data_IF_212521300756
#
_entry.id   IF_212521300756
#
_cell.length_a   1.000
_cell.length_b   1.000
_cell.length_c   1.000
_cell.angle_alpha   90.00
_cell.angle_beta   90.00
_cell.angle_gamma   90.00
#
_symmetry.space_group_name_H-M   'P 1'
#
loop_
_entity.id
_entity.type
_entity.pdbx_description
1 polymer ?
#
# COMPACT_ATOMS: atom_id res chain seq x y z
N UNK A 1 -16.38 -8.18 -64.41
CA UNK A 1 -15.90 -9.10 -63.74
C UNK A 1 -15.36 -8.41 -62.68
N UNK A 2 -16.07 -8.14 -61.66
CA UNK A 2 -15.51 -7.88 -60.41
C UNK A 2 -15.22 -8.80 -59.21
N UNK A 3 -13.92 -8.84 -59.20
CA UNK A 3 -13.93 -9.87 -58.50
C UNK A 3 -13.56 -9.43 -56.90
N UNK A 4 -15.08 -9.96 -56.04
CA UNK A 4 -15.20 -9.59 -55.03
C UNK A 4 -14.13 -10.58 -53.86
N UNK A 5 -13.67 -9.72 -53.71
CA UNK A 5 -12.50 -9.88 -52.55
C UNK A 5 -13.24 -9.95 -50.79
N UNK A 6 -13.51 -11.41 -50.95
CA UNK A 6 -13.96 -11.99 -49.16
C UNK A 6 -12.73 -11.56 -48.45
N UNK A 7 -12.72 -10.53 -48.09
CA UNK A 7 -11.48 -10.42 -46.93
C UNK A 7 -12.20 -11.41 -45.43
N UNK A 8 -11.48 -12.38 -45.63
CA UNK A 8 -11.51 -13.58 -44.07
C UNK A 8 -11.36 -12.82 -43.33
N UNK A 9 -11.84 -12.28 -42.04
CA UNK A 9 -12.10 -11.55 -40.69
C UNK A 9 -11.54 -12.80 -40.12
N UNK A 10 -9.94 -12.46 -39.64
CA UNK A 10 -9.00 -13.75 -38.73
C UNK A 10 -10.04 -14.20 -37.66
N UNK A 11 -10.22 -15.10 -37.32
CA UNK A 11 -10.90 -15.32 -36.22
C UNK A 11 -10.34 -14.49 -34.55
N UNK A 12 -11.20 -14.17 -34.48
CA UNK A 12 -10.56 -13.18 -32.88
C UNK A 12 -10.14 -14.15 -31.47
N UNK A 13 -9.09 -13.70 -31.67
CA UNK A 13 -8.67 -14.45 -30.82
C UNK A 13 -8.53 -14.06 -29.36
N UNK A 14 -9.41 -14.95 -28.32
CA UNK A 14 -9.55 -14.86 -27.11
C UNK A 14 -8.77 -15.17 -25.84
N UNK A 15 -8.25 -15.24 -25.22
CA UNK A 15 -6.96 -15.64 -23.81
C UNK A 15 -7.33 -15.72 -22.58
N UNK A 16 -7.06 -16.45 -22.13
CA UNK A 16 -6.64 -16.11 -20.41
C UNK A 16 -5.59 -16.61 -19.73
N UNK A 17 -5.65 -15.61 -18.46
CA UNK A 17 -3.94 -15.98 -17.46
C UNK A 17 -5.07 -15.86 -16.19
N UNK A 18 -5.04 -17.13 -15.20
CA UNK A 18 -5.70 -16.96 -14.30
C UNK A 18 -4.44 -16.81 -12.84
N UNK A 19 -4.60 -16.59 -11.84
CA UNK A 19 -3.57 -16.74 -10.57
C UNK A 19 -4.13 -16.50 -9.35
N UNK A 20 -3.61 -16.40 -7.83
CA UNK A 20 -4.13 -16.28 -6.88
C UNK A 20 -3.63 -14.68 -6.55
N UNK A 21 -2.62 -14.66 -7.22
CA UNK A 21 -2.03 -13.70 -6.85
C UNK A 21 -1.48 -12.43 -5.46
N UNK A 22 -0.92 -13.50 -4.23
CA UNK A 22 -0.68 -13.58 -3.07
C UNK A 22 1.00 -13.86 -3.21
N UNK A 23 1.26 -12.48 -3.03
CA UNK A 23 1.16 -11.37 -3.57
C UNK A 23 0.92 -11.50 -4.83
N UNK A 24 0.82 -9.72 -5.49
CA UNK A 24 0.77 -9.75 -6.78
C UNK A 24 2.44 -9.44 -7.06
N UNK A 25 2.81 -9.30 -8.16
CA UNK A 25 4.41 -8.95 -8.49
C UNK A 25 4.81 -9.00 -9.93
N UNK A 26 5.87 -8.45 -10.29
CA UNK A 26 6.29 -8.36 -11.62
C UNK A 26 6.17 -9.17 -12.38
N UNK A 27 6.57 -10.71 -12.11
CA UNK A 27 6.35 -11.67 -13.27
C UNK A 27 5.07 -11.71 -13.01
N UNK A 28 4.00 -11.86 -12.52
CA UNK A 28 2.81 -11.68 -13.05
C UNK A 28 2.78 -10.75 -13.89
N UNK A 29 2.53 -9.63 -13.85
CA UNK A 29 2.66 -7.96 -14.74
C UNK A 29 3.34 -8.74 -15.76
N UNK A 30 4.50 -9.22 -16.28
CA UNK A 30 5.30 -9.72 -17.12
C UNK A 30 4.35 -10.32 -17.90
N UNK A 31 4.20 -11.95 -17.37
CA UNK A 31 3.45 -12.61 -17.81
C UNK A 31 2.04 -12.20 -18.77
N UNK A 32 1.12 -11.91 -17.72
CA UNK A 32 -0.21 -10.58 -18.12
C UNK A 32 0.24 -10.07 -19.81
N UNK A 33 1.13 -8.99 -19.89
CA UNK A 33 1.74 -8.07 -20.52
C UNK A 33 2.18 -9.06 -22.00
N UNK A 34 2.88 -10.31 -21.91
CA UNK A 34 3.18 -10.88 -23.08
C UNK A 34 1.87 -11.81 -23.53
N UNK A 35 1.02 -12.31 -22.30
CA UNK A 35 -0.40 -12.65 -23.13
C UNK A 35 -0.73 -11.72 -24.19
N UNK A 36 -1.15 -10.62 -23.45
CA UNK A 36 -1.90 -9.42 -24.06
C UNK A 36 -1.60 -9.10 -25.25
N UNK A 37 -0.10 -9.25 -25.83
CA UNK A 37 0.51 -8.64 -27.04
C UNK A 37 0.55 -10.26 -27.86
N UNK A 38 -0.25 -11.57 -27.51
CA UNK A 38 -0.47 -12.43 -28.64
C UNK A 38 -1.64 -12.76 -28.43
N UNK A 39 -3.06 -11.83 -28.23
CA UNK A 39 -4.15 -12.51 -28.55
C UNK A 39 -4.87 -10.90 -28.22
N UNK A 40 -6.24 -11.20 -28.94
CA UNK A 40 -7.07 -10.10 -29.55
C UNK A 40 -7.70 -8.87 -28.07
N UNK A 41 -8.42 -10.40 -27.52
CA UNK A 41 -9.02 -9.97 -25.70
C UNK A 41 -7.81 -11.06 -24.99
N UNK A 42 -7.47 -10.03 -23.87
CA UNK A 42 -6.95 -11.43 -22.56
C UNK A 42 -8.25 -10.61 -21.72
N UNK A 43 -8.55 -11.97 -21.01
CA UNK A 43 -8.91 -12.08 -19.00
C UNK A 43 -8.18 -12.96 -18.48
N UNK A 44 -7.86 -11.76 -17.30
CA UNK A 44 -7.07 -11.91 -16.29
C UNK A 44 -7.77 -12.51 -14.96
N UNK A 45 -7.96 -13.53 -14.67
CA UNK A 45 -8.77 -14.23 -13.82
C UNK A 45 -8.00 -13.85 -12.13
N UNK A 46 -8.18 -13.58 -11.48
CA UNK A 46 -8.30 -13.29 -9.92
C UNK A 46 -9.34 -14.34 -9.10
N UNK A 47 -8.17 -15.37 -8.80
CA UNK A 47 -8.88 -16.86 -8.08
C UNK A 47 -9.03 -16.30 -6.93
N UNK A 48 -9.50 -16.59 -6.09
CA UNK A 48 -9.94 -16.29 -4.85
C UNK A 48 -10.83 -17.53 -3.88
N UNK A 49 -10.37 -17.67 -2.65
CA UNK A 49 -11.07 -18.63 -1.80
C UNK A 49 -10.89 -18.15 -0.25
N UNK A 50 -12.02 -17.70 0.42
CA UNK A 50 -11.48 -16.60 1.52
C UNK A 50 -10.88 -17.34 2.47
N UNK A 51 -10.86 -18.63 3.08
CA UNK A 51 -10.18 -19.35 4.29
C UNK A 51 -8.87 -19.74 3.75
N UNK A 52 -9.09 -20.56 2.58
CA UNK A 52 -7.50 -20.33 1.64
C UNK A 52 -6.23 -19.13 1.60
N UNK A 53 -6.99 -17.90 0.96
CA UNK A 53 -5.92 -16.88 0.63
C UNK A 53 -6.00 -16.30 2.01
N UNK A 54 -6.88 -16.63 3.47
CA UNK A 54 -6.35 -15.66 5.08
C UNK A 54 -5.34 -16.70 5.69
N UNK A 55 -5.36 -18.00 5.31
CA UNK A 55 -4.59 -18.91 5.66
C UNK A 55 -3.51 -19.00 4.91
N UNK A 56 -3.10 -18.69 3.73
CA UNK A 56 -1.68 -18.23 2.71
C UNK A 56 -1.18 -17.04 3.58
N UNK A 57 -1.96 -15.88 3.67
CA UNK A 57 -1.57 -14.53 4.22
C UNK A 57 -1.07 -14.85 5.36
N UNK A 58 -1.88 -15.48 6.48
CA UNK A 58 -1.25 -15.73 7.88
C UNK A 58 -0.07 -16.61 8.08
N UNK A 59 -0.01 -17.54 7.54
CA UNK A 59 1.18 -18.28 7.27
C UNK A 59 2.46 -17.75 6.81
N UNK A 60 2.42 -16.47 5.92
CA UNK A 60 3.14 -15.04 5.49
C UNK A 60 3.51 -14.42 6.30
N UNK A 61 2.57 -14.39 7.45
CA UNK A 61 2.60 -12.78 8.60
C UNK A 61 2.25 -11.60 7.83
N UNK A 62 1.70 -11.91 6.87
CA UNK A 62 0.92 -11.04 5.42
C UNK A 62 -0.46 -10.57 6.64
N UNK A 63 -1.07 -9.23 6.27
CA UNK A 63 -2.69 -8.83 6.75
C UNK A 63 -3.40 -9.31 5.87
N UNK A 64 -4.79 -9.67 5.69
CA UNK A 64 -4.99 -10.40 4.91
C UNK A 64 -5.23 -9.66 3.20
N UNK A 65 -5.34 -10.23 2.29
CA UNK A 65 -4.91 -9.54 0.74
C UNK A 65 -6.36 -10.10 0.16
N UNK A 66 -7.56 -9.33 0.34
CA UNK A 66 -8.52 -9.05 -0.25
C UNK A 66 -8.58 -9.19 -2.08
N UNK A 67 -9.72 -10.06 -2.39
CA UNK A 67 -9.21 -10.32 -4.15
C UNK A 67 -9.83 -9.07 -4.72
N UNK A 68 -11.10 -8.21 -3.97
CA UNK A 68 -10.89 -6.82 -5.00
C UNK A 68 -9.53 -6.34 -5.18
N UNK A 69 -9.07 -6.08 -3.67
CA UNK A 69 -7.75 -5.74 -3.60
C UNK A 69 -6.89 -5.87 -4.62
N UNK A 70 -6.65 -7.05 -4.60
CA UNK A 70 -5.72 -7.89 -5.99
C UNK A 70 -6.58 -7.29 -7.39
N UNK A 71 -7.39 -7.84 -7.42
CA UNK A 71 -7.79 -7.16 -8.72
C UNK A 71 -7.76 -5.80 -8.79
N UNK A 72 -7.77 -4.98 -8.06
CA UNK A 72 -7.66 -3.13 -8.42
C UNK A 72 -6.47 -2.99 -9.31
N UNK A 73 -5.34 -3.70 -8.21
CA UNK A 73 -3.97 -4.20 -8.29
C UNK A 73 -3.68 -4.23 -10.08
N UNK A 74 -4.32 -4.79 -10.31
CA UNK A 74 -4.29 -5.75 -11.53
C UNK A 74 -4.63 -4.76 -12.70
N UNK A 75 -5.76 -4.42 -12.21
CA UNK A 75 -6.68 -3.60 -13.24
C UNK A 75 -5.69 -2.27 -13.46
N UNK A 76 -5.14 -1.39 -12.01
CA UNK A 76 -4.47 -0.39 -12.15
C UNK A 76 -2.93 -0.48 -13.33
N UNK A 77 -2.68 -1.53 -12.59
CA UNK A 77 -1.40 -1.84 -13.28
C UNK A 77 -1.66 -2.00 -15.37
N UNK A 78 -2.95 -2.79 -15.67
CA UNK A 78 -2.87 -3.16 -16.94
C UNK A 78 -4.09 -2.16 -17.84
N UNK A 79 -4.03 -0.57 -16.72
CA UNK A 79 -5.19 0.28 -17.32
C UNK A 79 -4.97 0.67 -18.89
N UNK A 80 -3.79 0.92 -19.25
CA UNK A 80 -3.71 1.34 -20.73
C UNK A 80 -4.07 0.55 -21.95
N UNK A 81 -3.93 -1.01 -21.55
CA UNK A 81 -3.84 -2.26 -22.39
C UNK A 81 -5.26 -2.41 -22.71
N UNK A 82 -6.10 -2.11 -23.64
CA UNK A 82 -7.14 -1.61 -24.03
C UNK A 82 -7.99 -3.17 -24.13
N UNK A 83 -7.57 -4.55 -24.47
CA UNK A 83 -7.28 -6.03 -24.69
C UNK A 83 -7.60 -6.53 -23.45
N UNK A 84 -7.53 -6.10 -22.39
CA UNK A 84 -7.17 -6.63 -20.72
C UNK A 84 -8.32 -6.09 -20.04
N UNK A 85 -9.02 -7.38 -20.11
CA UNK A 85 -10.30 -7.28 -19.32
C UNK A 85 -10.17 -8.12 -17.80
N UNK A 86 -9.93 -7.58 -16.33
CA UNK A 86 -10.02 -8.41 -15.10
C UNK A 86 -11.20 -8.80 -14.70
N UNK A 87 -11.16 -9.93 -13.76
CA UNK A 87 -12.40 -10.95 -13.19
C UNK A 87 -11.90 -11.30 -12.56
N UNK A 88 -13.07 -11.16 -10.97
CA UNK A 88 -12.27 -12.33 -10.25
C UNK A 88 -13.77 -13.20 -10.27
N UNK A 89 -13.30 -14.52 -9.65
CA UNK A 89 -13.26 -15.85 -9.87
C UNK A 89 -13.42 -16.73 -8.21
N UNK A 90 -14.43 -17.45 -7.84
CA UNK A 90 -13.98 -17.89 -6.78
C UNK A 90 -14.07 -19.37 -7.06
N UNK A 91 -12.79 -20.03 -6.18
CA UNK A 91 -12.46 -21.30 -6.42
C UNK A 91 -13.10 -22.28 -5.95
N UNK A 92 -13.61 -23.24 -6.46
CA UNK A 92 -14.22 -24.40 -5.58
C UNK A 92 -13.38 -24.78 -4.04
N UNK A 93 -13.68 -25.18 -3.18
CA UNK A 93 -13.01 -25.72 -1.96
C UNK A 93 -13.41 -27.35 -1.82
N UNK A 94 -12.20 -28.41 -2.07
CA UNK A 94 -12.24 -29.26 -1.98
C UNK A 94 -10.94 -29.77 -1.55
N UNK A 95 -10.57 -31.23 -1.45
CA UNK A 95 -9.61 -31.97 -0.88
C UNK A 95 -9.25 -32.96 -2.30
N UNK A 96 -10.50 -32.99 -3.12
CA UNK A 96 -9.99 -33.60 -4.12
C UNK A 96 -9.99 -32.87 -5.41
N UNK A 97 -8.24 -32.50 -5.46
CA UNK A 97 -8.05 -32.02 -7.18
C UNK A 97 -8.71 -31.95 -8.46
N UNK A 98 -9.20 -33.08 -8.71
CA UNK A 98 -9.28 -33.12 -9.62
C UNK A 98 -10.93 -32.48 -10.21
N UNK A 99 -11.96 -32.59 -8.85
CA UNK A 99 -12.70 -31.63 -8.96
C UNK A 99 -12.23 -30.31 -8.94
N UNK A 100 -11.48 -29.83 -7.96
CA UNK A 100 -10.73 -28.38 -8.04
C UNK A 100 -10.66 -28.03 -9.41
N UNK A 101 -9.81 -28.77 -10.24
CA UNK A 101 -9.76 -28.61 -11.93
C UNK A 101 -11.05 -28.26 -12.70
N UNK A 102 -11.96 -29.16 -12.47
CA UNK A 102 -12.57 -28.87 -13.21
C UNK A 102 -13.74 -28.25 -12.88
N UNK A 103 -14.02 -28.31 -11.66
CA UNK A 103 -15.12 -26.97 -11.37
C UNK A 103 -14.60 -25.74 -11.60
N UNK A 104 -13.07 -25.44 -11.39
CA UNK A 104 -12.10 -24.28 -11.08
C UNK A 104 -12.83 -23.70 -13.19
N UNK A 105 -12.00 -25.05 -13.87
CA UNK A 105 -12.22 -24.48 -15.04
C UNK A 105 -13.75 -23.63 -15.53
N UNK A 106 -14.79 -24.79 -15.18
CA UNK A 106 -16.13 -24.53 -15.37
C UNK A 106 -16.46 -23.25 -15.37
N UNK A 107 -16.30 -22.79 -14.11
CA UNK A 107 -16.42 -21.11 -13.26
C UNK A 107 -15.91 -20.03 -14.04
N UNK A 108 -14.35 -20.15 -14.58
CA UNK A 108 -13.55 -19.55 -15.38
C UNK A 108 -14.58 -19.77 -16.81
N UNK A 109 -15.20 -20.68 -17.64
CA UNK A 109 -15.81 -20.47 -19.02
C UNK A 109 -16.51 -20.01 -18.87
N UNK A 110 -17.81 -19.89 -17.33
CA UNK A 110 -19.18 -19.34 -17.48
C UNK A 110 -18.65 -17.99 -17.25
N UNK A 111 -17.86 -17.36 -16.58
CA UNK A 111 -17.09 -16.19 -16.63
C UNK A 111 -17.15 -15.11 -17.13
N UNK A 112 -16.42 -15.95 -18.54
CA UNK A 112 -16.03 -15.37 -19.96
C UNK A 112 -16.25 -15.25 -20.53
N UNK A 113 -17.22 -14.22 -21.64
CA UNK A 113 -18.18 -14.60 -22.45
C UNK A 113 -18.05 -14.66 -23.64
N UNK A 114 -16.34 -14.70 -24.34
CA UNK A 114 -16.03 -15.17 -25.48
C UNK A 114 -15.69 -16.69 -25.61
N UNK A 115 -15.48 -17.27 -26.63
CA UNK A 115 -15.19 -18.48 -26.69
C UNK A 115 -13.55 -18.51 -26.36
N UNK A 116 -12.98 -19.22 -25.21
CA UNK A 116 -11.43 -18.80 -25.26
C UNK A 116 -10.32 -20.01 -26.49
N UNK A 117 -9.52 -19.58 -26.76
CA UNK A 117 -8.70 -20.17 -27.97
C UNK A 117 -7.13 -20.27 -27.40
N UNK A 118 -6.92 -19.46 -26.16
CA UNK A 118 -5.43 -19.52 -25.71
C UNK A 118 -5.79 -19.12 -23.90
N UNK A 119 -4.42 -20.30 -23.70
CA UNK A 119 -4.66 -20.25 -22.53
C UNK A 119 -3.01 -20.14 -21.99
N UNK A 120 -2.99 -18.99 -20.85
CA UNK A 120 -1.90 -18.58 -20.43
C UNK A 120 -1.23 -19.10 -18.79
N UNK A 121 -0.14 -19.93 -18.64
CA UNK A 121 0.69 -20.20 -17.47
C UNK A 121 1.74 -19.91 -17.56
N UNK A 122 2.25 -20.33 -16.15
CA UNK A 122 4.05 -20.33 -16.00
C UNK A 122 4.50 -22.32 -15.47
N UNK A 123 3.46 -22.74 -15.90
CA UNK A 123 3.19 -24.25 -15.22
C UNK A 123 2.99 -24.59 -16.41
N UNK A 124 4.06 -25.96 -17.33
CA UNK A 124 4.05 -26.49 -18.16
C UNK A 124 3.43 -28.16 -17.71
N UNK A 125 3.12 -28.09 -16.58
CA UNK A 125 2.26 -29.30 -16.04
C UNK A 125 0.54 -28.95 -15.97
N UNK A 126 0.47 -27.93 -16.23
CA UNK A 126 -1.27 -27.57 -16.54
C UNK A 126 -1.40 -28.14 -17.63
N UNK A 127 -1.20 -28.32 -18.70
CA UNK A 127 -1.71 -28.59 -20.14
C UNK A 127 -2.35 -29.70 -20.23
N UNK A 128 -2.53 -30.49 -19.43
CA UNK A 128 -3.21 -31.81 -19.38
C UNK A 128 -4.50 -31.51 -19.08
N UNK A 129 -4.53 -30.54 -17.61
CA UNK A 129 -5.89 -29.89 -17.44
C UNK A 129 -7.08 -28.91 -18.03
N UNK A 130 -5.26 -27.98 -18.83
CA UNK A 130 -6.47 -27.13 -20.10
C UNK A 130 -7.19 -27.99 -21.02
N UNK A 131 -6.11 -29.46 -21.85
CA UNK A 131 -6.64 -29.95 -22.75
C UNK A 131 -8.48 -30.28 -22.18
N UNK A 132 -8.09 -31.16 -20.89
CA UNK A 132 -9.64 -31.72 -20.69
C UNK A 132 -10.44 -30.31 -20.34
N UNK A 133 -10.34 -29.31 -19.68
CA UNK A 133 -11.43 -28.60 -19.27
C UNK A 133 -11.81 -27.48 -20.78
N UNK A 134 -10.93 -27.48 -21.69
CA UNK A 134 -11.38 -26.48 -22.92
C UNK A 134 -11.74 -27.17 -23.95
N UNK A 135 -10.87 -28.28 -24.16
CA UNK A 135 -10.57 -29.10 -25.21
C UNK A 135 -9.47 -29.42 -26.03
N UNK A 136 -8.82 -30.19 -26.75
CA UNK A 136 -7.86 -30.60 -27.57
C UNK A 136 -7.32 -29.26 -28.52
N UNK A 137 -8.35 -28.61 -28.68
CA UNK A 137 -8.09 -27.60 -30.01
C UNK A 137 -7.32 -26.08 -29.33
N UNK A 138 -7.62 -26.46 -27.55
CA UNK A 138 -6.74 -25.31 -26.63
C UNK A 138 -5.59 -25.10 -26.93
N UNK A 139 -4.44 -23.43 -27.37
CA UNK A 139 -3.49 -23.60 -27.29
C UNK A 139 -2.84 -22.90 -25.97
N UNK A 140 -2.37 -23.79 -25.23
CA UNK A 140 -1.64 -23.40 -23.91
C UNK A 140 -0.44 -22.74 -24.44
N UNK A 141 0.04 -21.87 -23.72
CA UNK A 141 1.39 -20.97 -24.00
C UNK A 141 1.77 -20.92 -22.75
N UNK A 142 2.67 -21.53 -22.33
CA UNK A 142 3.91 -21.40 -21.14
C UNK A 142 4.79 -20.10 -21.43
N UNK A 143 4.80 -19.35 -20.25
CA UNK A 143 5.46 -17.50 -20.14
C UNK A 143 6.55 -17.91 -19.06
N UNK A 144 7.91 -17.64 -18.92
CA UNK A 144 8.95 -18.03 -18.60
C UNK A 144 9.17 -18.80 -17.61
N UNK A 145 8.43 -20.15 -17.70
CA UNK A 145 8.90 -20.96 -16.55
C UNK A 145 10.05 -20.99 -15.84
N UNK A 146 11.16 -20.72 -16.16
CA UNK A 146 12.26 -20.51 -15.50
C UNK A 146 12.43 -19.26 -14.86
N UNK A 147 11.55 -18.83 -14.99
CA UNK A 147 11.69 -17.57 -14.21
C UNK A 147 12.64 -16.22 -14.60
N UNK A 148 13.73 -16.81 -16.01
CA UNK A 148 14.68 -15.85 -16.44
C UNK A 148 14.80 -14.67 -16.48
N UNK A 149 13.56 -13.79 -16.88
CA UNK A 149 13.30 -12.27 -16.43
C UNK A 149 13.16 -11.63 -14.95
N UNK A 150 12.16 -12.31 -14.33
CA UNK A 150 11.63 -12.05 -13.43
C UNK A 150 12.23 -13.17 -12.52
N UNK A 151 12.69 -13.47 -11.68
CA UNK A 151 13.29 -14.30 -11.03
C UNK A 151 12.86 -14.52 -9.33
N UNK A 152 11.45 -14.16 -9.49
CA UNK A 152 10.08 -14.32 -8.25
C UNK A 152 8.99 -14.97 -8.41
N UNK A 153 8.45 -15.83 -7.34
CA UNK A 153 7.07 -16.51 -7.22
C UNK A 153 6.32 -15.38 -5.80
N UNK A 154 5.44 -15.57 -6.16
CA UNK A 154 4.01 -15.46 -4.78
C UNK A 154 4.74 -16.14 -3.45
N UNK A 155 4.95 -17.23 -4.08
CA UNK A 155 5.93 -18.41 -2.39
C UNK A 155 6.87 -17.66 -2.22
N UNK A 156 7.79 -17.64 -3.27
CA UNK A 156 9.28 -16.58 -2.58
C UNK A 156 9.23 -15.49 -1.64
N UNK A 157 8.37 -14.63 -2.24
CA UNK A 157 7.84 -13.28 -1.40
C UNK A 157 6.99 -13.64 -0.23
N UNK A 158 6.57 -14.71 0.11
CA UNK A 158 5.46 -15.25 0.93
C UNK A 158 6.89 -15.88 2.14
N UNK A 159 7.56 -16.51 1.81
CA UNK A 159 8.77 -16.62 2.42
C UNK A 159 9.50 -15.99 2.71
N UNK A 160 10.14 -15.24 1.80
CA UNK A 160 11.36 -14.08 2.48
C UNK A 160 10.74 -12.77 2.60
N UNK A 161 9.67 -12.60 2.82
CA UNK A 161 8.69 -11.17 2.53
C UNK A 161 9.07 -10.15 2.04
N UNK A 162 8.34 -9.33 1.85
CA UNK A 162 7.73 -7.99 0.82
C UNK A 162 8.81 -7.02 0.76
N UNK A 163 9.64 -6.91 1.90
CA UNK A 163 10.49 -5.95 1.64
C UNK A 163 11.80 -6.48 1.53
N UNK A 164 12.07 -7.94 1.04
CA UNK A 164 13.46 -8.33 0.13
C UNK A 164 12.94 -8.29 -0.62
N UNK A 165 11.69 -8.39 -1.26
CA UNK A 165 11.51 -8.63 -2.77
C UNK A 165 10.47 -7.09 -3.72
N UNK A 166 10.81 -6.40 -2.72
CA UNK A 166 10.11 -5.03 -2.79
C UNK A 166 10.65 -4.69 -4.48
N UNK A 167 11.80 -4.41 -4.98
CA UNK A 167 11.40 -4.46 -6.65
C UNK A 167 10.73 -5.13 -7.45
N UNK A 168 10.44 -6.19 -6.95
CA UNK A 168 9.13 -7.01 -7.72
C UNK A 168 8.33 -7.35 -7.50
N UNK A 169 7.83 -6.07 -6.55
CA UNK A 169 6.34 -5.38 -5.95
C UNK A 169 6.00 -4.69 -7.39
N UNK A 170 4.85 -4.67 -8.20
CA UNK A 170 4.35 -3.47 -8.94
C UNK A 170 3.97 -2.21 -8.10
N UNK A 171 4.15 -0.99 -8.24
CA UNK A 171 3.88 -0.09 -7.97
C UNK A 171 2.58 0.21 -7.33
N UNK A 172 1.40 -0.45 -8.31
CA UNK A 172 0.35 -0.40 -7.40
C UNK A 172 -0.34 -0.93 -6.32
N UNK A 173 0.54 -2.37 -6.14
CA UNK A 173 0.43 -2.68 -4.78
C UNK A 173 1.25 -2.64 -3.48
N UNK A 174 2.45 -1.38 -3.95
CA UNK A 174 3.38 -0.93 -3.17
C UNK A 174 3.14 -0.10 -1.86
N UNK A 175 1.50 0.76 -2.22
CA UNK A 175 1.38 1.56 -1.30
C UNK A 175 0.57 0.49 0.17
N UNK A 176 -0.08 -0.73 -0.56
CA UNK A 176 -0.44 -1.23 1.11
C UNK A 176 0.59 -2.34 1.98
N UNK A 177 1.89 -2.47 1.00
CA UNK A 177 2.92 -2.77 1.99
C UNK A 177 3.76 -1.89 3.04
N UNK A 178 3.54 -0.89 2.47
CA UNK A 178 4.64 0.61 3.20
C UNK A 178 3.89 0.85 4.49
N UNK A 179 5.20 0.81 5.15
CA UNK A 179 4.76 1.28 6.56
C UNK A 179 4.97 2.53 6.86
N UNK A 180 3.93 3.29 7.71
CA UNK A 180 3.91 4.38 7.94
C UNK A 180 4.55 4.51 8.91
N UNK A 181 5.00 5.71 9.61
CA UNK A 181 5.80 5.87 10.34
C UNK A 181 5.47 7.70 10.76
N UNK A 182 5.03 7.53 11.93
CA UNK A 182 4.28 9.11 12.42
C UNK A 182 5.43 9.78 13.63
N UNK A 183 6.04 10.55 13.47
CA UNK A 183 6.80 11.37 14.02
C UNK A 183 6.36 12.53 14.60
N UNK A 184 6.13 12.33 16.19
CA UNK A 184 5.31 13.45 17.53
C UNK A 184 5.74 14.07 18.42
N UNK A 185 5.21 14.88 18.87
CA UNK A 185 5.87 15.90 19.70
C UNK A 185 5.25 16.79 19.66
N UNK A 186 5.96 17.75 20.73
CA UNK A 186 5.65 19.09 21.34
C UNK A 186 6.08 19.91 20.01
N UNK A 187 6.15 21.29 19.90
CA UNK A 187 6.66 22.43 19.28
C UNK A 187 7.73 22.09 19.55
N UNK A 188 8.74 22.45 18.36
CA UNK A 188 10.51 22.71 18.75
C UNK A 188 11.11 21.57 19.10
N UNK A 189 10.78 20.45 18.63
CA UNK A 189 11.84 19.12 19.14
C UNK A 189 12.44 18.82 18.06
N UNK A 190 12.49 19.09 16.72
CA UNK A 190 13.37 18.72 15.79
C UNK A 190 12.71 17.92 14.66
N UNK A 191 11.11 17.95 14.77
CA UNK A 191 10.23 16.85 13.97
C UNK A 191 10.41 16.57 13.00
N UNK A 192 10.43 18.42 11.92
CA UNK A 192 11.13 18.15 10.46
C UNK A 192 12.11 17.86 10.40
N UNK A 193 13.24 18.48 11.18
CA UNK A 193 14.04 17.62 10.99
C UNK A 193 14.62 16.49 10.89
N UNK A 194 13.89 15.48 11.72
CA UNK A 194 14.06 13.94 11.67
C UNK A 194 13.78 13.31 10.86
N UNK A 195 12.28 13.81 10.27
CA UNK A 195 11.31 13.32 9.26
C UNK A 195 12.32 13.67 8.14
N UNK A 196 12.71 14.92 7.71
CA UNK A 196 13.91 15.26 6.60
C UNK A 196 14.66 14.21 6.21
N UNK A 197 15.86 13.95 7.73
CA UNK A 197 16.44 13.40 7.40
C UNK A 197 16.69 11.82 7.36
N UNK A 198 15.66 11.19 8.03
CA UNK A 198 15.22 10.04 7.82
C UNK A 198 14.90 9.45 6.43
N UNK A 199 13.95 10.71 5.84
CA UNK A 199 13.12 10.09 4.48
C UNK A 199 14.46 10.49 3.65
N UNK A 200 15.67 11.08 3.76
CA UNK A 200 16.62 11.28 2.75
C UNK A 200 17.40 10.44 2.87
N UNK A 201 18.00 9.23 4.50
CA UNK A 201 18.44 8.24 4.26
C UNK A 201 17.94 7.07 3.72
N UNK A 202 16.79 6.83 4.08
CA UNK A 202 15.96 5.31 3.37
C UNK A 202 15.50 5.61 2.15
N UNK A 203 16.12 6.69 1.71
CA UNK A 203 15.64 6.81 0.15
C UNK A 203 14.16 6.95 -0.33
N UNK A 204 13.17 7.57 0.48
CA UNK A 204 11.75 7.49 0.55
C UNK A 204 11.33 8.58 0.84
N UNK A 205 9.24 9.03 0.97
CA UNK A 205 8.61 9.95 0.73
C UNK A 205 8.63 10.91 2.63
N UNK A 206 8.06 11.58 2.67
CA UNK A 206 7.34 12.10 3.87
C UNK A 206 6.54 13.43 3.99
N UNK A 207 5.84 13.61 4.49
CA UNK A 207 4.22 14.39 4.55
C UNK A 207 4.84 15.59 6.07
N UNK A 208 4.81 16.42 5.26
CA UNK A 208 5.10 18.31 6.21
C UNK A 208 4.22 18.48 6.93
N UNK A 209 4.10 18.89 8.17
CA UNK A 209 3.15 19.43 9.19
C UNK A 209 2.39 20.23 8.58
N UNK A 210 1.05 20.25 8.22
CA UNK A 210 -0.23 21.03 7.49
C UNK A 210 -0.60 22.31 8.42
N UNK A 211 -0.09 22.15 9.11
CA UNK A 211 -0.64 22.99 10.21
C UNK A 211 0.37 24.30 10.26
N UNK A 212 1.21 24.00 9.68
CA UNK A 212 2.27 25.25 9.31
C UNK A 212 2.05 26.08 8.28
N UNK A 213 2.03 25.50 6.74
CA UNK A 213 1.71 25.62 6.33
C UNK A 213 0.34 26.71 6.00
N UNK A 214 -1.05 26.31 6.53
CA UNK A 214 -1.92 27.42 7.19
C UNK A 214 -1.84 28.09 7.73
N UNK A 215 -1.37 27.88 8.90
CA UNK A 215 -0.77 29.33 9.89
C UNK A 215 -0.07 30.44 8.77
N UNK A 216 1.07 29.89 7.72
CA UNK A 216 1.97 30.66 7.04
C UNK A 216 0.83 31.40 5.69
N UNK A 217 -0.63 30.66 5.55
CA UNK A 217 -1.62 31.23 4.61
C UNK A 217 -2.10 32.44 5.51
N UNK A 218 -2.59 32.62 6.61
CA UNK A 218 -2.93 33.59 7.42
C UNK A 218 -2.07 34.57 7.83
N UNK A 219 -0.98 34.57 7.36
CA UNK A 219 0.45 35.80 8.24
C UNK A 219 0.51 35.65 9.09
N UNK A 220 0.90 34.40 9.71
CA UNK A 220 2.03 33.77 11.14
C UNK A 220 1.06 33.59 12.00
N UNK A 221 -0.45 33.55 12.23
CA UNK A 221 -1.49 33.75 13.22
C UNK A 221 -1.88 32.33 13.73
N UNK A 222 -0.80 31.59 14.47
CA UNK A 222 -1.61 30.47 14.93
C UNK A 222 -2.16 30.32 16.30
N UNK A 223 -2.54 31.78 16.70
CA UNK A 223 -3.64 31.34 17.66
C UNK A 223 -4.68 32.10 17.06
N UNK A 224 -5.00 32.25 15.54
CA UNK A 224 -6.24 33.07 14.88
C UNK A 224 -6.58 31.74 14.32
N UNK A 225 -6.51 30.72 14.27
CA UNK A 225 -6.86 29.56 13.88
C UNK A 225 -8.28 29.17 14.30
N UNK A 226 -9.03 29.05 13.20
CA UNK A 226 -10.56 28.75 13.66
C UNK A 226 -10.75 27.32 13.11
N UNK A 227 -11.95 26.56 13.82
CA UNK A 227 -12.21 25.22 13.64
C UNK A 227 -11.92 24.51 12.09
N UNK A 228 -12.44 25.48 11.29
CA UNK A 228 -12.76 25.20 9.90
C UNK A 228 -11.22 25.37 9.36
N UNK A 229 -10.37 25.90 9.88
CA UNK A 229 -8.97 25.40 9.38
C UNK A 229 -8.62 24.22 9.76
N UNK A 230 -8.96 24.14 11.25
CA UNK A 230 -8.87 23.14 11.48
C UNK A 230 -9.02 21.70 11.31
N UNK A 231 -10.11 22.16 10.04
CA UNK A 231 -10.92 21.08 8.92
C UNK A 231 -9.67 21.05 8.02
N UNK A 232 -9.52 21.91 7.30
CA UNK A 232 -8.59 22.19 6.28
C UNK A 232 -7.38 21.29 6.84
N UNK A 233 -6.62 21.98 7.88
CA UNK A 233 -5.45 20.62 8.59
C UNK A 233 -5.62 19.67 8.52
N UNK A 234 -6.52 18.79 9.47
CA UNK A 234 -6.70 17.40 9.54
C UNK A 234 -6.81 16.77 7.94
N UNK A 235 -8.13 17.38 7.56
CA UNK A 235 -8.56 16.46 5.93
C UNK A 235 -6.87 16.62 4.73
N UNK A 236 -6.47 18.07 4.53
CA UNK A 236 -4.99 18.28 3.82
C UNK A 236 -4.10 17.56 4.10
N UNK A 237 -3.56 17.26 5.69
CA UNK A 237 -2.81 16.01 5.85
C UNK A 237 -3.00 15.06 5.61
N UNK A 238 -4.29 14.66 5.63
CA UNK A 238 -4.86 12.97 5.15
C UNK A 238 -4.39 12.85 3.98
N UNK A 239 -4.97 13.63 3.09
CA UNK A 239 -4.59 13.83 1.82
C UNK A 239 -2.98 13.43 1.24
N UNK A 240 -2.37 14.67 2.07
CA UNK A 240 -1.05 14.67 1.74
C UNK A 240 -0.59 13.00 2.00
N UNK A 241 -0.89 12.25 3.04
CA UNK A 241 -0.35 10.94 3.40
C UNK A 241 -0.94 10.08 2.02
N UNK A 242 -2.31 10.23 1.40
CA UNK A 242 -2.47 9.55 0.25
C UNK A 242 -1.87 9.68 -0.99
N UNK A 243 -1.59 11.06 -1.14
CA UNK A 243 -0.40 10.78 -2.46
C UNK A 243 0.78 10.41 -1.87
N UNK A 244 1.44 10.82 -1.09
CA UNK A 244 2.73 10.52 -0.75
C UNK A 244 2.85 9.01 -0.38
N UNK A 245 1.89 7.79 -0.12
CA UNK A 245 2.86 6.62 0.10
C UNK A 245 2.27 5.90 -1.27
N UNK A 246 2.25 6.31 -2.67
CA UNK A 246 1.92 6.11 -3.70
C UNK A 246 3.08 6.34 -4.34
N UNK A 247 4.01 6.83 -3.78
CA UNK A 247 5.34 6.83 -4.35
C UNK A 247 6.43 7.10 -3.30
N UNK A 248 6.08 6.55 -1.93
CA UNK A 248 7.11 6.03 -1.21
C UNK A 248 7.61 4.93 -1.16
N UNK A 249 8.93 4.29 -0.96
CA UNK A 249 9.93 3.55 -0.99
C UNK A 249 9.80 2.82 0.62
N UNK A 250 9.07 1.39 0.63
CA UNK A 250 9.24 0.91 1.80
C UNK A 250 8.44 1.64 3.15
N UNK A 251 8.80 2.55 3.54
CA UNK A 251 8.98 3.48 4.42
C UNK A 251 7.84 5.08 4.19
N UNK A 252 6.98 5.65 4.94
CA UNK A 252 6.22 6.83 4.62
C UNK A 252 6.66 7.40 6.07
N UNK A 253 7.19 8.47 6.27
CA UNK A 253 7.46 9.50 7.37
C UNK A 253 6.75 10.38 7.71
N UNK A 254 5.82 10.82 8.63
CA UNK A 254 4.82 11.87 8.81
C UNK A 254 4.89 12.69 9.89
N UNK A 255 4.92 13.73 9.83
CA UNK A 255 5.39 14.98 10.82
C UNK A 255 3.74 16.07 10.55
N UNK A 256 3.12 16.31 11.18
CA UNK A 256 2.90 15.29 12.64
C UNK A 256 1.51 14.62 12.57
N UNK A 257 0.89 13.98 13.25
CA UNK A 257 -0.80 13.62 13.29
C UNK A 257 -1.90 14.35 13.60
N UNK A 258 -2.86 13.66 13.73
CA UNK A 258 -4.63 14.42 14.38
C UNK A 258 -4.66 14.27 15.47
N UNK A 259 -3.82 13.57 16.63
CA UNK A 259 -3.41 13.92 18.07
C UNK A 259 -2.97 14.93 18.31
N UNK A 260 -1.70 15.41 17.78
CA UNK A 260 -1.05 16.64 17.85
C UNK A 260 -2.03 17.83 17.33
N UNK A 261 -2.72 17.37 16.81
CA UNK A 261 -3.71 18.36 15.80
C UNK A 261 -4.87 18.74 16.85
N UNK A 262 -5.06 17.70 17.79
CA UNK A 262 -6.40 17.48 18.97
C UNK A 262 -5.69 18.38 20.39
N UNK A 263 -4.90 18.39 20.23
CA UNK A 263 -3.85 19.53 20.90
C UNK A 263 -3.69 20.54 21.12
N UNK A 264 -3.56 20.69 20.10
CA UNK A 264 -3.43 22.20 20.10
C UNK A 264 -4.98 23.08 19.57
N UNK A 265 -6.13 22.34 19.13
CA UNK A 265 -7.42 22.70 18.93
C UNK A 265 -7.82 23.00 20.36
N UNK A 266 -7.77 21.92 21.22
CA UNK A 266 -8.22 21.69 22.64
C UNK A 266 -7.57 22.86 23.25
N UNK A 267 -6.01 23.39 23.45
CA UNK A 267 -5.06 24.63 23.71
C UNK A 267 -5.51 25.50 23.41
N UNK A 268 -6.48 25.95 22.18
CA UNK A 268 -7.23 27.11 21.64
C UNK A 268 -8.96 27.14 22.01
N UNK A 269 -9.04 26.26 21.99
CA UNK A 269 -10.92 26.20 21.72
C UNK A 269 -11.36 25.74 23.59
N UNK A 270 -10.30 25.26 23.95
CA UNK A 270 -10.84 24.73 25.23
C UNK A 270 -11.67 23.75 25.33
N UNK A 271 -11.92 23.12 24.24
CA UNK A 271 -12.57 21.58 24.14
C UNK A 271 -11.93 20.89 22.82
N UNK A 272 -11.95 19.42 22.93
CA UNK A 272 -11.98 18.79 21.76
C UNK A 272 -13.16 18.80 21.11
N UNK A 273 -12.29 18.39 19.89
CA UNK A 273 -12.97 18.75 18.42
C UNK A 273 -13.81 17.20 17.86
N UNK A 274 -14.56 17.04 17.72
CA UNK A 274 -15.08 15.61 16.96
C UNK A 274 -14.70 14.72 15.82
N UNK A 275 -14.59 16.02 14.71
CA UNK A 275 -14.06 15.58 13.84
C UNK A 275 -12.76 15.48 13.47
N UNK A 276 -11.99 15.61 14.95
CA UNK A 276 -10.53 14.94 14.42
C UNK A 276 -10.69 13.94 15.26
N UNK A 277 -11.28 13.84 16.32
CA UNK A 277 -11.41 12.21 16.93
C UNK A 277 -11.51 11.13 15.82
N UNK A 278 -12.58 11.43 14.89
CA UNK A 278 -13.07 10.69 13.97
C UNK A 278 -11.29 10.45 12.83
N UNK A 279 -10.58 11.25 12.75
CA UNK A 279 -9.43 11.19 11.86
C UNK A 279 -8.55 10.59 12.69
N UNK A 280 -8.61 10.82 14.21
CA UNK A 280 -7.50 9.80 15.19
C UNK A 280 -7.89 8.54 14.64
N UNK A 281 -9.13 7.90 15.31
CA UNK A 281 -9.24 6.64 15.21
C UNK A 281 -9.07 6.25 13.70
N UNK A 282 -9.14 7.01 12.50
CA UNK A 282 -8.87 6.15 11.24
C UNK A 282 -7.54 6.00 10.46
N UNK A 283 -5.95 6.71 11.82
CA UNK A 283 -5.18 6.58 11.39
C UNK A 283 -4.37 5.28 12.14
N UNK A 284 -3.75 4.55 10.78
CA UNK A 284 -3.33 3.41 10.14
C UNK A 284 -1.63 3.21 10.53
N UNK A 285 -0.73 3.96 11.21
CA UNK A 285 0.32 3.98 11.92
C UNK A 285 0.90 2.96 11.81
N UNK A 286 2.33 2.40 12.01
CA UNK A 286 2.87 1.15 11.85
C UNK A 286 3.63 1.87 13.28
N UNK A 287 4.20 2.77 13.26
CA UNK A 287 5.11 3.05 14.63
C UNK A 287 5.18 4.80 15.31
N UNK A 288 4.69 4.97 16.05
CA UNK A 288 5.22 6.02 16.48
C UNK A 288 6.41 6.42 17.44
N UNK A 289 7.41 7.41 16.45
CA UNK A 289 8.39 8.04 17.51
C UNK A 289 8.29 8.91 17.88
N UNK A 290 8.20 9.03 19.55
CA UNK A 290 7.58 10.44 20.23
C UNK A 290 9.27 11.58 20.70
N UNK A 291 8.92 12.30 20.19
CA UNK A 291 10.35 13.34 20.57
C UNK A 291 9.96 13.35 21.88
N UNK A 292 11.08 13.87 22.81
CA UNK A 292 11.31 14.33 24.31
C UNK A 292 11.82 15.88 23.67
N UNK A 293 11.27 16.86 24.29
CA UNK A 293 11.84 18.48 24.69
C UNK A 293 12.92 18.60 25.22
N UNK A 294 14.18 17.71 24.95
CA UNK A 294 15.14 17.64 25.00
C UNK A 294 16.74 18.43 24.61
N UNK A 295 16.33 18.39 23.82
CA UNK A 295 17.10 19.50 22.57
C UNK A 295 16.84 21.28 23.04
N UNK A 296 18.34 21.58 23.17
CA UNK A 296 17.72 22.68 23.27
C UNK A 296 17.32 23.94 22.23
N UNK A 297 16.06 24.72 22.63
CA UNK A 297 15.57 25.22 21.83
C UNK A 297 16.09 26.19 20.59
N UNK A 298 15.94 25.94 19.46
CA UNK A 298 16.43 27.07 18.56
C UNK A 298 15.04 28.19 17.78
N UNK A 299 15.55 29.04 17.77
CA UNK A 299 14.59 30.42 17.71
C UNK A 299 14.57 30.23 16.04
N UNK A 300 13.44 29.86 15.39
CA UNK A 300 12.57 29.82 14.52
C UNK A 300 11.77 31.28 14.13
N UNK A 301 11.78 31.95 15.11
CA UNK A 301 11.07 33.30 14.93
C UNK A 301 9.45 33.20 14.71
N UNK A 302 8.75 32.27 15.05
CA UNK A 302 7.35 32.02 15.16
C UNK A 302 6.83 31.63 16.48
N UNK A 303 7.79 31.19 17.33
CA UNK A 303 6.96 30.57 18.31
C UNK A 303 6.95 31.66 20.33
N UNK A 304 5.68 31.05 20.79
CA UNK A 304 5.72 31.76 22.31
C UNK A 304 6.09 31.08 23.54
N UNK A 305 6.54 30.17 23.49
CA UNK A 305 6.70 29.22 24.71
C UNK A 305 8.22 28.47 24.49
N UNK A 306 9.12 29.53 25.18
CA UNK A 306 10.43 29.34 25.12
C UNK A 306 10.73 28.62 26.70
N UNK A 307 9.64 28.49 27.82
CA UNK A 307 9.88 28.07 28.99
C UNK A 307 9.96 26.58 29.14
N UNK A 308 11.51 25.82 29.57
CA UNK A 308 11.39 24.83 29.72
C UNK A 308 10.60 23.57 30.31
N UNK A 309 9.51 24.42 31.49
CA UNK A 309 8.28 23.96 32.09
C UNK A 309 7.54 23.76 31.72
N UNK A 310 7.18 24.57 30.73
CA UNK A 310 5.54 24.88 30.10
C UNK A 310 5.99 23.77 28.92
N UNK A 311 7.54 23.62 28.18
CA UNK A 311 7.51 22.76 27.19
C UNK A 311 6.94 21.34 27.77
N UNK A 312 7.57 20.86 29.13
CA UNK A 312 7.85 19.09 29.85
C UNK A 312 6.08 19.19 30.19
N UNK A 313 5.10 20.67 30.99
CA UNK A 313 4.14 20.35 31.28
C UNK A 313 3.19 19.62 29.87
N UNK A 314 3.49 20.32 28.29
CA UNK A 314 2.99 20.61 27.68
C UNK A 314 3.11 19.24 26.99
N UNK A 315 4.23 18.52 27.40
CA UNK A 315 5.02 16.97 26.65
C UNK A 315 3.72 16.25 27.46
N UNK A 316 3.93 16.54 28.82
CA UNK A 316 3.05 15.62 29.85
C UNK A 316 1.70 15.13 29.19
N UNK A 317 0.94 16.25 28.94
CA UNK A 317 -0.62 16.60 28.65
C UNK A 317 -0.44 15.73 27.18
N UNK A 318 0.22 16.28 26.07
CA UNK A 318 0.45 15.59 24.70
C UNK A 318 0.62 13.69 24.71
N UNK A 319 1.43 13.11 25.92
CA UNK A 319 1.61 11.60 26.16
C UNK A 319 0.08 11.05 26.46
N UNK A 320 0.05 12.03 28.15
CA UNK A 320 -1.52 11.72 28.03
C UNK A 320 -2.57 11.42 27.31
N UNK A 321 -2.80 12.28 26.68
CA UNK A 321 -4.00 12.26 25.05
C UNK A 321 -3.32 10.76 24.33
N UNK A 322 -2.41 10.50 23.84
CA UNK A 322 -2.12 9.10 23.81
C UNK A 322 -2.19 8.14 24.49
N UNK A 323 -1.97 8.27 25.77
CA UNK A 323 -2.06 6.85 26.50
C UNK A 323 -3.59 6.71 26.69
N UNK A 324 -4.25 7.80 27.06
CA UNK A 324 -5.78 7.81 27.16
C UNK A 324 -6.32 6.96 25.70
N UNK A 325 -5.41 7.28 24.71
CA UNK A 325 -6.09 6.42 22.91
C UNK A 325 -5.84 5.12 22.87
N UNK A 326 -4.47 4.67 24.22
CA UNK A 326 -3.90 3.46 24.02
C UNK A 326 -3.19 3.33 22.50
N UNK A 327 -2.66 4.50 22.17
CA UNK A 327 -1.23 4.40 21.38
C UNK A 327 -0.36 4.39 21.69
N UNK A 328 0.20 3.31 21.41
CA UNK A 328 1.65 2.67 21.31
C UNK A 328 2.91 3.54 20.78
N UNK A 329 3.77 4.32 21.31
CA UNK A 329 4.68 4.94 20.86
C UNK A 329 6.31 4.57 21.61
N UNK A 330 7.48 4.83 20.79
CA UNK A 330 8.85 4.31 21.33
C UNK A 330 9.12 6.21 21.55
N UNK A 331 9.41 6.47 22.51
CA UNK A 331 9.94 7.30 23.17
C UNK A 331 11.52 8.21 22.60
N UNK A 332 11.33 8.41 21.84
CA UNK A 332 13.30 8.91 21.42
C UNK A 332 13.38 10.08 22.35
N UNK A 333 14.48 10.25 22.58
CA UNK A 333 15.22 11.77 23.47
C UNK A 333 16.73 11.58 23.67
N UNK A 334 17.59 12.58 24.03
CA UNK A 334 19.02 13.10 23.74
C UNK A 334 19.60 13.73 22.70
N UNK A 335 20.37 13.85 22.35
CA UNK A 335 20.95 14.92 21.07
C UNK A 335 20.42 14.06 19.96
N UNK A 336 20.69 15.00 18.83
CA UNK A 336 20.14 14.71 17.40
C UNK A 336 21.00 13.66 17.13
N UNK A 337 22.31 13.11 17.22
CA UNK A 337 22.82 12.03 16.49
C UNK A 337 21.92 10.73 17.16
N UNK A 338 21.83 10.79 18.91
CA UNK A 338 21.22 9.57 19.40
C UNK A 338 19.53 9.31 19.26
N UNK A 339 18.81 10.44 18.85
CA UNK A 339 17.70 10.49 17.87
C UNK A 339 17.43 10.12 16.85
N UNK A 340 18.26 10.00 16.02
CA UNK A 340 18.40 9.78 14.93
C UNK A 340 19.04 8.21 14.92
N UNK A 341 19.67 7.97 15.97
CA UNK A 341 20.45 6.17 15.78
C UNK A 341 18.92 5.12 16.01
N UNK A 342 18.48 5.75 17.48
CA UNK A 342 17.33 5.24 17.95
C UNK A 342 16.62 4.95 16.69
N UNK A 343 16.02 6.23 16.28
CA UNK A 343 15.00 6.55 15.23
C UNK A 343 15.05 5.45 14.29
N UNK A 344 16.66 5.19 13.91
CA UNK A 344 17.12 4.18 12.48
C UNK A 344 16.88 2.83 13.52
N UNK A 345 17.69 2.44 14.47
CA UNK A 345 17.05 0.88 15.29
C UNK A 345 15.59 0.49 15.06
N UNK A 346 14.40 1.50 15.36
CA UNK A 346 13.60 1.15 15.76
C UNK A 346 12.78 1.36 14.34
N UNK A 347 13.04 2.05 13.59
CA UNK A 347 12.29 1.84 11.89
C UNK A 347 13.35 0.09 10.82
N UNK A 348 14.16 -0.07 11.61
CA UNK A 348 15.27 -1.38 11.18
C UNK A 348 14.51 -2.40 11.71
N UNK A 349 14.02 -2.50 13.06
CA UNK A 349 13.12 -3.78 13.28
C UNK A 349 11.68 -3.52 12.92
N UNK A 350 11.18 -3.11 12.56
CA UNK A 350 9.92 -2.63 11.34
C UNK A 350 9.77 -3.61 10.51
N UNK A 351 11.12 -3.17 9.94
CA UNK A 351 11.33 -3.74 8.18
C UNK A 351 11.81 -5.24 8.06
N UNK A 352 12.46 -5.62 9.08
CA UNK A 352 13.49 -6.44 9.58
C UNK A 352 13.08 -7.81 9.46
N UNK A 353 11.54 -7.42 10.50
CA UNK A 353 10.22 -8.68 10.96
C UNK A 353 9.64 -9.35 10.25
#
# INVERSE_FOLDING_TARGET
>A
MKMTGIERKEAMTVGHYGGKFIPFHKGHLYAITKAAAQVDKLYVLVSYHEERDRKLCEEAGLDYIDFKRRQQWIMTSTKNMQNVTVLAVEDPYSEDMEYLWLEGGRRMIEAIPEKITHIFSSESEYDYWFRRIYGEDIKHIVIDEAREIFPISATKIRNEGVFANWDMIPEAAKPYYTKKIAIVGVESCGKSTLTRNLSLLFGTEYVEEYGRTVSEEIGDGSSLLTEEHYKEIVFGHKHMEYQKIKKANKLLFIDSEAVVSQYYAKMYFGKELDFIEGAIQAQDYDLYLFLEPDVKWVADGYRTFNDPEVRKKTNEILKKMFDDRGIKYVTISGNYEERLDRAIEQITKLITK
#
